data_IF_133524601533
#
_entry.id   IF_133524601533
#
_cell.length_a   1.000
_cell.length_b   1.000
_cell.length_c   1.000
_cell.angle_alpha   90.00
_cell.angle_beta   90.00
_cell.angle_gamma   90.00
#
_symmetry.space_group_name_H-M   'P 1'
#
loop_
_entity.id
_entity.type
_entity.pdbx_description
1 polymer ?
#
# COMPACT_ATOMS: atom_id res chain seq x y z
N UNK A 1 66.30 18.34 -30.79
CA UNK A 1 64.95 17.06 -30.93
C UNK A 1 65.81 16.79 -29.54
N UNK A 2 64.47 16.95 -28.30
CA UNK A 2 64.89 16.47 -27.13
C UNK A 2 63.96 16.03 -26.56
N UNK A 3 64.17 14.86 -25.89
CA UNK A 3 63.60 14.25 -25.11
C UNK A 3 63.40 14.60 -23.62
N UNK A 4 62.04 14.57 -22.78
CA UNK A 4 62.37 14.11 -21.93
C UNK A 4 60.82 13.88 -21.09
N UNK A 5 61.00 12.91 -20.35
CA UNK A 5 60.00 12.45 -19.52
C UNK A 5 59.70 13.14 -18.55
N UNK A 6 58.30 13.29 -17.77
CA UNK A 6 58.13 13.67 -16.54
C UNK A 6 57.08 13.43 -15.94
N UNK A 7 57.35 11.93 -15.26
CA UNK A 7 56.02 11.78 -13.90
C UNK A 7 56.00 12.92 -13.51
N UNK A 8 54.21 13.30 -13.09
CA UNK A 8 53.64 13.49 -11.74
C UNK A 8 52.48 13.38 -11.57
N UNK A 9 52.24 12.29 -10.45
CA UNK A 9 51.27 11.91 -9.65
C UNK A 9 50.86 12.83 -9.17
N UNK A 10 49.55 12.72 -9.18
CA UNK A 10 48.75 13.66 -7.99
C UNK A 10 47.48 13.10 -7.55
N UNK A 11 47.27 12.42 -7.16
CA UNK A 11 46.27 11.52 -5.96
C UNK A 11 45.19 12.70 -4.91
N UNK A 12 44.22 12.89 -5.80
CA UNK A 12 43.35 13.82 -4.66
C UNK A 12 42.07 13.03 -4.81
N UNK A 13 42.06 12.01 -3.53
CA UNK A 13 40.76 11.60 -2.78
C UNK A 13 40.31 13.38 -2.16
N UNK A 14 38.74 13.74 -2.89
CA UNK A 14 37.83 14.06 -2.34
C UNK A 14 37.20 13.29 -1.43
N UNK A 15 37.28 13.26 -0.50
CA UNK A 15 36.06 12.67 0.24
C UNK A 15 34.67 14.03 1.15
N UNK A 16 33.92 13.64 0.77
CA UNK A 16 32.62 14.16 0.80
C UNK A 16 31.89 13.50 1.63
N UNK A 17 32.38 13.18 2.84
CA UNK A 17 31.10 12.96 4.07
C UNK A 17 30.03 13.83 4.06
N UNK A 18 28.82 14.20 3.44
CA UNK A 18 27.82 14.99 3.66
C UNK A 18 27.27 14.12 4.09
N UNK A 19 27.21 14.16 5.71
CA UNK A 19 25.98 13.47 6.60
C UNK A 19 25.28 14.51 6.23
N UNK A 20 23.85 13.96 5.26
CA UNK A 20 22.85 14.88 5.36
C UNK A 20 22.12 14.22 6.89
N UNK A 21 22.94 14.98 8.05
CA UNK A 21 21.84 14.67 9.22
C UNK A 21 20.98 15.95 8.81
N UNK A 22 20.09 15.94 8.05
CA UNK A 22 18.35 16.10 7.84
C UNK A 22 17.25 15.56 8.91
N UNK A 23 18.00 16.36 10.08
CA UNK A 23 16.92 16.63 11.22
C UNK A 23 15.66 16.86 10.75
N UNK A 24 15.06 15.94 9.67
CA UNK A 24 13.49 16.04 9.54
C UNK A 24 13.04 15.42 10.49
N UNK A 25 12.43 15.95 11.29
CA UNK A 25 11.10 14.90 11.86
C UNK A 25 10.34 14.42 10.90
N UNK A 26 10.72 13.16 11.14
CA UNK A 26 9.96 12.04 9.93
C UNK A 26 8.73 12.34 10.28
N UNK A 27 7.93 12.64 9.57
CA UNK A 27 6.49 12.93 9.35
C UNK A 27 6.61 11.27 9.60
N UNK A 28 5.52 11.09 10.65
CA UNK A 28 5.21 9.55 10.38
C UNK A 28 4.45 9.24 8.91
N UNK A 29 5.03 8.59 8.43
CA UNK A 29 4.51 8.23 7.10
C UNK A 29 3.36 7.16 7.46
N UNK A 30 2.61 7.60 7.83
CA UNK A 30 1.31 6.64 7.81
C UNK A 30 1.48 5.96 6.95
N UNK A 31 1.99 4.53 7.30
CA UNK A 31 2.27 3.47 5.92
C UNK A 31 0.98 2.65 5.85
N UNK A 32 0.08 3.18 5.34
CA UNK A 32 -1.13 2.48 4.73
C UNK A 32 -0.83 1.66 3.71
N UNK A 33 -0.69 0.18 4.42
CA UNK A 33 -0.62 -1.37 3.81
C UNK A 33 -1.85 -1.57 3.55
N UNK A 34 -2.32 -1.78 1.89
CA UNK A 34 -3.55 -2.98 1.57
C UNK A 34 -2.60 -4.16 1.66
N UNK A 35 -3.52 -5.11 2.24
CA UNK A 35 -2.63 -6.43 2.47
C UNK A 35 -4.05 -7.69 1.81
N UNK A 36 -3.47 -8.47 0.72
CA UNK A 36 -4.51 -9.12 0.23
C UNK A 36 -4.83 -9.85 1.04
N UNK A 37 -6.42 -10.61 1.50
CA UNK A 37 -7.05 -11.78 2.25
C UNK A 37 -7.48 -13.08 1.97
N UNK A 38 -7.66 -13.98 2.28
CA UNK A 38 -8.31 -14.89 1.38
C UNK A 38 -9.99 -14.73 2.31
N UNK A 39 -10.43 -15.36 1.44
CA UNK A 39 -11.96 -15.60 1.50
C UNK A 39 -12.92 -15.70 2.67
N UNK A 40 -11.71 -16.72 3.97
CA UNK A 40 -12.00 -17.11 4.92
C UNK A 40 -11.73 -16.11 6.33
N UNK A 41 -10.58 -15.52 5.88
CA UNK A 41 -10.09 -14.16 6.63
C UNK A 41 -11.34 -13.02 6.80
N UNK A 42 -12.15 -12.81 5.45
CA UNK A 42 -13.06 -11.90 5.67
C UNK A 42 -13.49 -11.47 6.87
N UNK A 43 -14.26 -10.99 7.36
CA UNK A 43 -15.11 -10.63 8.85
C UNK A 43 -16.61 -11.55 8.21
N UNK A 44 -16.95 -11.90 9.51
CA UNK A 44 -18.66 -12.38 9.25
C UNK A 44 -19.39 -11.48 8.57
N UNK A 45 -19.21 -10.49 9.32
CA UNK A 45 -20.65 -9.48 9.39
C UNK A 45 -20.11 -8.53 7.74
N UNK A 46 -18.61 -8.72 7.11
CA UNK A 46 -18.57 -8.03 6.16
C UNK A 46 -18.76 -9.38 4.65
N UNK A 47 -18.93 -10.34 5.44
CA UNK A 47 -19.44 -12.00 3.59
C UNK A 47 -20.75 -11.46 4.13
N UNK A 48 -21.57 -11.35 4.86
CA UNK A 48 -23.02 -11.26 5.08
C UNK A 48 -23.52 -10.19 4.51
N UNK A 49 -23.45 -9.08 4.60
CA UNK A 49 -23.34 -7.63 4.48
C UNK A 49 -23.33 -8.03 2.27
N UNK A 50 -22.46 -8.21 2.37
CA UNK A 50 -22.01 -8.65 0.53
C UNK A 50 -23.13 -9.51 0.29
N UNK A 51 -23.04 -10.78 0.82
CA UNK A 51 -24.41 -11.76 0.54
C UNK A 51 -25.66 -10.85 0.51
N UNK A 52 -26.24 -10.19 1.83
CA UNK A 52 -27.45 -9.72 1.62
C UNK A 52 -27.32 -8.38 0.65
N UNK A 53 -26.54 -7.26 0.55
CA UNK A 53 -26.77 -6.41 -0.46
C UNK A 53 -26.68 -6.51 -1.69
N UNK A 54 -25.74 -7.69 -2.75
CA UNK A 54 -24.91 -7.80 -3.64
C UNK A 54 -25.29 -9.89 -3.93
N UNK A 55 -26.60 -9.68 -3.37
CA UNK A 55 -27.04 -11.38 -4.13
C UNK A 55 -26.55 -11.81 -5.14
N UNK A 56 -26.19 -13.29 -5.05
CA UNK A 56 -25.51 -13.44 -6.36
C UNK A 56 -24.02 -12.93 -6.88
N UNK A 57 -23.09 -12.07 -6.30
CA UNK A 57 -22.27 -11.66 -6.61
C UNK A 57 -21.03 -12.69 -5.88
N UNK A 58 -19.85 -12.67 -6.82
CA UNK A 58 -18.59 -13.29 -6.45
C UNK A 58 -17.86 -12.64 -6.18
N UNK A 59 -17.13 -12.57 -4.64
CA UNK A 59 -16.19 -12.37 -4.36
C UNK A 59 -14.91 -12.40 -5.34
N UNK A 60 -14.08 -11.62 -5.95
CA UNK A 60 -13.22 -11.58 -6.62
C UNK A 60 -11.83 -11.36 -5.55
N UNK A 61 -11.70 -10.14 -5.08
CA UNK A 61 -10.54 -9.95 -4.30
C UNK A 61 -10.99 -9.18 -2.73
N UNK A 62 -10.45 -9.62 -1.75
CA UNK A 62 -10.21 -8.95 -0.79
C UNK A 62 -8.84 -8.04 0.25
N UNK A 63 -9.44 -7.46 0.85
CA UNK A 63 -7.75 -6.78 1.35
C UNK A 63 -8.07 -6.25 2.42
N UNK A 64 -7.60 -6.01 3.44
CA UNK A 64 -7.88 -5.38 4.40
C UNK A 64 -6.66 -4.24 4.19
N UNK A 65 -6.75 -3.33 5.26
CA UNK A 65 -6.39 -2.07 5.72
C UNK A 65 -5.65 -2.03 6.72
N UNK A 66 -4.20 -1.79 6.49
CA UNK A 66 -3.59 -1.81 8.00
C UNK A 66 -2.55 -0.30 7.82
N UNK A 67 -3.03 0.55 8.82
CA UNK A 67 -1.91 1.54 9.52
C UNK A 67 -1.33 1.61 10.71
N UNK A 68 -0.09 1.78 10.65
CA UNK A 68 0.81 1.68 11.74
C UNK A 68 0.67 0.40 12.60
N UNK A 69 0.64 -0.54 11.72
CA UNK A 69 -0.24 -1.56 12.15
C UNK A 69 -1.59 -2.06 12.89
N UNK A 70 -2.63 -1.81 12.97
CA UNK A 70 -3.87 -1.52 12.89
C UNK A 70 -4.77 -1.67 11.74
N UNK A 71 -5.29 -2.74 12.00
CA UNK A 71 -6.42 -2.84 11.33
C UNK A 71 -7.73 -1.42 11.18
N UNK A 72 -7.25 -0.54 9.79
CA UNK A 72 -8.14 0.45 9.72
C UNK A 72 -10.13 -0.04 9.32
N UNK A 73 -9.84 -0.57 8.32
CA UNK A 73 -11.17 -1.47 7.15
C UNK A 73 -10.13 -3.35 6.81
N UNK A 74 -11.78 -2.63 5.74
CA UNK A 74 -11.45 -3.41 4.61
C UNK A 74 -12.02 -3.15 3.09
N UNK A 75 -11.33 -4.06 2.24
CA UNK A 75 -12.04 -3.52 1.09
C UNK A 75 -12.13 -5.30 0.05
N UNK A 76 -13.27 -4.95 -0.57
CA UNK A 76 -13.95 -6.49 -0.94
C UNK A 76 -14.58 -6.01 -2.67
N UNK A 77 -13.75 -6.50 -3.33
CA UNK A 77 -14.06 -6.12 -4.87
C UNK A 77 -15.21 -7.46 -4.87
N UNK A 78 -16.46 -7.27 -5.56
CA UNK A 78 -17.56 -7.88 -5.87
C UNK A 78 -17.85 -7.94 -7.52
N UNK A 79 -18.05 -8.70 -7.91
CA UNK A 79 -18.61 -8.84 -9.65
C UNK A 79 -20.36 -9.68 -9.66
N UNK A 80 -20.89 -9.02 -10.34
CA UNK A 80 -22.37 -9.67 -11.07
C UNK A 80 -22.38 -9.39 -12.02
N UNK A 81 -22.47 -10.84 -12.92
CA UNK A 81 -22.30 -10.59 -14.06
C UNK A 81 -21.72 -9.33 -14.96
N UNK A 82 -21.91 -8.61 -15.88
CA UNK A 82 -20.64 -7.48 -16.42
C UNK A 82 -20.10 -6.19 -15.28
N UNK A 83 -21.20 -6.28 -14.07
CA UNK A 83 -20.71 -5.51 -13.14
C UNK A 83 -19.76 -5.76 -12.18
N UNK A 84 -18.83 -4.78 -11.44
CA UNK A 84 -18.06 -4.70 -10.55
C UNK A 84 -18.31 -3.90 -9.54
N UNK A 85 -18.05 -3.81 -8.01
CA UNK A 85 -18.07 -3.02 -7.09
C UNK A 85 -16.84 -3.21 -6.08
N UNK A 86 -16.30 -1.93 -5.60
CA UNK A 86 -15.39 -1.86 -4.88
C UNK A 86 -16.49 -1.50 -2.99
N UNK A 87 -16.35 -2.34 -2.47
CA UNK A 87 -17.41 -2.08 -0.80
C UNK A 87 -16.18 -1.96 -0.06
N UNK A 88 -16.11 -0.66 0.38
CA UNK A 88 -15.11 -0.34 1.54
C UNK A 88 -16.05 -0.87 2.80
N UNK A 89 -15.50 -1.42 4.18
CA UNK A 89 -15.88 -1.51 5.28
C UNK A 89 -14.84 -1.11 6.14
N UNK A 90 -15.41 -0.56 7.57
CA UNK A 90 -14.49 -0.25 8.55
C UNK A 90 -13.77 -1.78 9.36
N UNK A 91 -13.18 -0.98 10.22
CA UNK A 91 -12.44 -2.16 11.04
C UNK A 91 -13.42 -3.12 11.64
N UNK A 92 -14.54 -2.91 11.73
CA UNK A 92 -15.59 -3.90 12.47
C UNK A 92 -16.46 -4.44 11.45
N UNK A 93 -15.87 -4.25 10.55
CA UNK A 93 -17.38 -4.84 9.33
C UNK A 93 -18.10 -4.02 8.83
N UNK A 94 -18.45 -2.36 9.26
CA UNK A 94 -19.55 -1.57 8.43
C UNK A 94 -19.24 -1.65 7.23
N UNK A 95 -20.02 -0.95 6.53
CA UNK A 95 -19.95 -0.32 5.05
C UNK A 95 -19.69 0.74 5.14
N UNK A 96 -18.29 1.43 4.35
CA UNK A 96 -18.51 2.76 4.66
C UNK A 96 -19.10 3.45 3.31
N UNK A 97 -19.76 4.08 3.64
CA UNK A 97 -20.80 4.60 2.17
C UNK A 97 -20.40 5.18 0.83
N UNK A 98 -19.02 4.34 0.49
CA UNK A 98 -18.85 5.06 -1.17
C UNK A 98 -18.86 3.67 -1.63
N UNK A 99 -20.06 2.54 -2.02
CA UNK A 99 -19.68 2.14 -3.57
C UNK A 99 -19.19 3.08 -4.64
N UNK A 100 -18.14 2.89 -4.79
CA UNK A 100 -17.59 3.34 -6.07
C UNK A 100 -17.82 2.51 -7.47
N UNK A 101 -19.02 2.27 -8.02
CA UNK A 101 -19.43 1.92 -9.33
C UNK A 101 -17.62 1.93 -10.59
N UNK A 102 -17.63 1.12 -10.94
CA UNK A 102 -16.08 1.24 -11.62
C UNK A 102 -16.83 1.06 -13.16
#
# INVERSE_FOLDING_TARGET
MKTFILSLSLSILFAIPSSFALNVETPLEQKAEKIEIKHKEIPKEVRMDITDKYHGAEILMAYKEVIDGEIVGYQVEVKKGPKKWVVLYDKNGNPKNTVQPE
#
